data_IF_222331899748
#
_entry.id   IF_222331899748
#
_cell.length_a   1.000
_cell.length_b   1.000
_cell.length_c   1.000
_cell.angle_alpha   90.00
_cell.angle_beta   90.00
_cell.angle_gamma   90.00
#
_symmetry.space_group_name_H-M   'P 1'
#
loop_
_entity.id
_entity.type
_entity.pdbx_description
1 polymer ?
#
# COMPACT_ATOMS: atom_id res chain seq x y z
N UNK A 1 -3.35 23.54 3.56
CA UNK A 1 -2.49 22.37 4.78
C UNK A 1 -3.62 20.87 3.67
N UNK A 2 -2.73 20.06 3.22
CA UNK A 2 -3.52 19.15 2.50
C UNK A 2 -3.36 17.77 3.81
N UNK A 3 -4.17 17.25 4.40
CA UNK A 3 -4.60 16.56 5.25
C UNK A 3 -5.13 15.01 5.00
N UNK A 4 -3.90 14.03 4.85
CA UNK A 4 -4.70 12.37 4.64
C UNK A 4 -5.37 12.26 6.13
N UNK A 5 -6.54 12.23 6.32
CA UNK A 5 -7.38 12.09 8.02
C UNK A 5 -8.38 10.34 7.84
N UNK A 6 -7.85 9.20 8.45
CA UNK A 6 -7.83 8.02 8.25
C UNK A 6 -9.19 7.84 9.50
N UNK A 7 -10.27 8.04 9.12
CA UNK A 7 -11.30 7.44 9.93
C UNK A 7 -11.45 5.80 10.26
N UNK A 8 -10.65 5.12 11.01
CA UNK A 8 -10.54 3.47 11.23
C UNK A 8 -10.85 3.18 12.67
N UNK A 9 -12.33 2.97 12.41
CA UNK A 9 -13.09 2.50 13.77
C UNK A 9 -12.63 1.38 14.39
N UNK A 10 -12.00 0.60 13.70
CA UNK A 10 -11.17 -1.08 14.31
C UNK A 10 -10.05 -0.77 13.69
N UNK A 11 -9.15 -0.02 13.60
CA UNK A 11 -7.96 0.26 12.88
C UNK A 11 -7.79 0.22 11.24
N UNK A 12 -6.87 0.05 10.47
CA UNK A 12 -6.33 -0.48 9.52
C UNK A 12 -5.57 -1.40 9.43
N UNK A 13 -5.10 -2.40 8.40
CA UNK A 13 -4.07 -3.27 8.22
C UNK A 13 -3.00 -2.28 7.26
N UNK A 14 -1.82 -2.73 7.49
CA UNK A 14 -0.31 -2.12 6.78
C UNK A 14 -0.36 -2.04 5.63
N UNK A 15 -0.79 -3.18 4.36
CA UNK A 15 -0.98 -3.35 3.16
C UNK A 15 -2.20 -3.18 3.01
N UNK A 16 -3.66 -2.42 3.50
CA UNK A 16 -4.88 -1.75 3.61
C UNK A 16 -4.37 -0.40 3.33
N UNK A 17 -3.36 0.27 3.93
CA UNK A 17 -2.88 1.83 4.01
C UNK A 17 -2.16 2.10 2.88
N UNK A 18 -1.41 1.08 2.68
CA UNK A 18 -0.08 1.06 1.50
C UNK A 18 -0.65 1.42 0.27
N UNK A 19 -1.75 0.16 -0.12
CA UNK A 19 -2.70 0.20 -0.94
C UNK A 19 -3.90 1.51 -1.00
N UNK A 20 -3.79 2.25 0.13
CA UNK A 20 -4.82 3.52 -0.05
C UNK A 20 -3.99 4.85 -0.54
N UNK A 21 -2.74 4.80 -0.27
CA UNK A 21 -1.87 5.61 -0.08
C UNK A 21 -1.15 5.49 -2.01
N UNK A 22 -0.76 4.43 -2.57
CA UNK A 22 -0.68 4.01 -3.86
C UNK A 22 -2.22 4.80 -4.58
N UNK A 23 -2.78 4.29 -4.10
CA UNK A 23 -4.56 4.90 -5.03
C UNK A 23 -4.47 6.63 -4.88
N UNK A 24 -3.64 6.92 -3.54
CA UNK A 24 -3.81 8.48 -3.78
C UNK A 24 -2.99 9.19 -4.53
N UNK A 25 -1.88 8.32 -5.20
CA UNK A 25 -0.38 8.70 -5.62
C UNK A 25 0.48 8.36 -5.37
N UNK A 26 1.40 7.92 -4.27
CA UNK A 26 2.13 7.64 -4.17
C UNK A 26 2.78 6.29 -4.69
N UNK A 27 4.01 6.61 -5.30
CA UNK A 27 5.10 5.81 -6.65
C UNK A 27 5.11 4.85 -5.83
N UNK A 28 4.74 3.63 -6.59
CA UNK A 28 5.57 2.10 -6.14
C UNK A 28 6.81 2.39 -5.91
N UNK A 29 7.69 2.56 -7.35
CA UNK A 29 9.42 2.81 -7.52
C UNK A 29 9.91 3.40 -5.87
N UNK A 30 9.32 4.64 -6.11
CA UNK A 30 9.96 5.09 -4.47
C UNK A 30 9.59 3.95 -3.27
N UNK A 31 8.43 3.87 -3.17
CA UNK A 31 8.35 3.06 -1.98
C UNK A 31 9.23 1.39 -2.07
N UNK A 32 9.49 1.09 -3.26
CA UNK A 32 10.43 -0.25 -3.56
C UNK A 32 11.94 0.63 -2.82
N UNK A 33 11.74 1.82 -3.46
CA UNK A 33 13.82 2.09 -2.92
C UNK A 33 13.48 3.08 -1.57
N UNK A 34 12.38 2.89 -1.16
CA UNK A 34 12.42 3.43 0.67
C UNK A 34 12.48 2.17 1.29
N UNK A 35 12.13 0.46 1.74
CA UNK A 35 11.83 -0.23 1.85
C UNK A 35 13.25 -0.98 1.63
N UNK A 36 13.93 -0.78 0.47
CA UNK A 36 15.36 -1.27 0.37
C UNK A 36 16.41 -0.65 1.20
N UNK A 37 16.37 0.17 2.13
CA UNK A 37 16.79 0.81 3.36
C UNK A 37 16.95 -0.03 4.27
N UNK A 38 15.86 -1.22 4.31
CA UNK A 38 15.64 -2.21 5.19
C UNK A 38 16.97 -3.32 5.45
N UNK A 39 17.49 -3.34 4.47
CA UNK A 39 18.52 -4.70 4.45
C UNK A 39 16.94 -5.97 4.27
N UNK A 40 16.42 -5.80 3.87
CA UNK A 40 16.06 -7.21 4.22
C UNK A 40 15.88 -8.06 2.74
N UNK A 41 15.94 -9.18 2.50
CA UNK A 41 16.63 -10.21 1.68
C UNK A 41 15.13 -11.07 1.37
N UNK A 42 14.77 -11.60 0.06
CA UNK A 42 13.67 -12.68 0.42
C UNK A 42 12.68 -11.82 0.12
N UNK A 43 11.98 -10.64 -0.49
CA UNK A 43 10.74 -10.31 -0.79
C UNK A 43 10.97 -9.65 -2.17
N UNK A 44 9.12 -9.69 -2.72
CA UNK A 44 9.04 -8.88 -3.28
C UNK A 44 7.69 -8.07 -2.87
N UNK A 45 7.67 -6.58 -3.34
CA UNK A 45 6.40 -6.67 -3.26
C UNK A 45 5.50 -6.18 -4.84
N UNK A 46 4.40 -6.42 -4.48
CA UNK A 46 3.07 -6.22 -5.97
C UNK A 46 2.05 -4.98 -5.29
N UNK A 47 1.29 -4.14 -6.14
CA UNK A 47 0.49 -3.65 -6.14
C UNK A 47 -0.64 -3.94 -7.37
N UNK A 48 -1.90 -4.24 -7.40
CA UNK A 48 -2.74 -5.15 -8.54
C UNK A 48 -4.25 -4.14 -8.16
N UNK A 49 -4.56 -3.60 -8.69
CA UNK A 49 -5.94 -3.18 -9.21
C UNK A 49 -7.16 -4.51 -9.03
N UNK A 50 -7.96 -4.25 -7.98
CA UNK A 50 -8.84 -5.55 -7.99
C UNK A 50 -10.21 -4.45 -7.76
N UNK A 51 -11.54 -5.85 -8.21
CA UNK A 51 -12.76 -5.07 -7.46
C UNK A 51 -12.96 -6.11 -6.23
N UNK A 52 -12.98 -5.27 -5.12
CA UNK A 52 -13.86 -5.80 -4.03
C UNK A 52 -15.04 -5.94 -3.75
N UNK A 53 -16.44 -6.54 -3.91
CA UNK A 53 -17.41 -6.16 -3.18
C UNK A 53 -18.11 -4.58 -4.32
N UNK A 54 -17.50 -4.52 -5.72
CA UNK A 54 -18.18 -3.61 -6.39
C UNK A 54 -17.18 -2.22 -6.14
N UNK A 55 -16.71 -2.28 -5.59
CA UNK A 55 -15.36 -1.19 -4.88
C UNK A 55 -14.07 -1.45 -5.78
N UNK A 56 -13.42 -0.52 -6.15
CA UNK A 56 -11.89 -0.67 -7.43
C UNK A 56 -11.27 -0.23 -6.16
N UNK A 57 -10.31 -1.12 -5.71
CA UNK A 57 -9.03 -0.46 -4.92
C UNK A 57 -7.46 -1.23 -5.11
N UNK A 58 -6.43 -0.74 -4.92
CA UNK A 58 -5.19 -1.58 -4.92
C UNK A 58 -4.71 -2.15 -3.56
N UNK A 59 -4.77 -3.15 -4.16
CA UNK A 59 -4.26 -4.74 -2.86
C UNK A 59 -2.19 -4.45 -3.22
N UNK A 60 -1.54 -4.29 -1.96
CA UNK A 60 -0.70 -4.57 -2.13
C UNK A 60 -0.48 -5.66 -1.02
N UNK A 61 0.42 -6.54 -1.77
CA UNK A 61 0.93 -7.38 -1.37
C UNK A 61 2.67 -7.87 -0.79
N UNK A 62 3.39 -8.20 -0.13
CA UNK A 62 4.02 -9.00 0.06
C UNK A 62 4.35 -10.31 -0.19
N UNK A 63 4.82 -10.86 -1.24
CA UNK A 63 5.65 -12.09 -1.75
C UNK A 63 7.22 -12.79 -1.47
N UNK A 64 7.00 -13.75 -1.20
CA UNK A 64 8.93 -14.70 -1.24
C UNK A 64 8.60 -14.44 -3.13
#
# INVERSE_FOLDING_TARGET
MKIAYFDCFSGISGDMLIGALIDLGLDIDYLKKELGKLSLKDYRIEAKKIVKNGITSTKFNVIE
#
